data_IF_757712355080
#
_entry.id   IF_757712355080
#
_cell.length_a   1.000
_cell.length_b   1.000
_cell.length_c   1.000
_cell.angle_alpha   90.00
_cell.angle_beta   90.00
_cell.angle_gamma   90.00
#
_symmetry.space_group_name_H-M   'P 1'
#
loop_
_entity.id
_entity.type
_entity.pdbx_description
1 polymer ?
#
# COMPACT_ATOMS: atom_id res chain seq x y z
N UNK A 1 13.98 9.52 -27.61
CA UNK A 1 12.31 10.14 -26.63
C UNK A 1 12.44 11.21 -25.38
N UNK A 2 11.62 12.29 -25.18
CA UNK A 2 11.88 13.33 -24.20
C UNK A 2 12.27 12.97 -22.68
N UNK A 3 12.89 12.85 -21.83
CA UNK A 3 13.04 12.54 -20.69
C UNK A 3 12.70 13.68 -19.55
N UNK A 4 11.87 13.79 -18.85
CA UNK A 4 10.66 14.50 -18.27
C UNK A 4 11.39 14.61 -16.79
N UNK A 5 12.34 15.26 -16.18
CA UNK A 5 13.41 15.18 -14.91
C UNK A 5 13.85 13.82 -14.34
N UNK A 6 14.32 13.28 -16.01
CA UNK A 6 14.89 11.65 -15.82
C UNK A 6 14.34 10.73 -15.32
N UNK A 7 12.71 10.94 -15.84
CA UNK A 7 12.11 9.42 -16.13
C UNK A 7 11.52 9.32 -17.50
N UNK A 8 11.53 8.12 -18.02
CA UNK A 8 10.71 7.83 -19.10
C UNK A 8 9.42 7.91 -18.99
N UNK A 9 8.97 8.06 -20.29
CA UNK A 9 7.03 8.23 -20.27
C UNK A 9 6.47 6.82 -19.77
N UNK A 10 7.21 5.73 -19.89
CA UNK A 10 6.38 4.57 -19.94
C UNK A 10 6.64 4.16 -18.18
N UNK A 11 7.84 4.84 -17.33
CA UNK A 11 7.34 5.19 -15.67
C UNK A 11 6.86 5.85 -15.54
N UNK A 12 6.29 7.12 -15.98
CA UNK A 12 5.52 8.10 -15.46
C UNK A 12 4.19 7.21 -15.86
N UNK A 13 3.65 6.68 -16.86
CA UNK A 13 3.09 6.05 -17.00
C UNK A 13 2.47 5.07 -15.66
N UNK A 14 3.24 4.11 -15.45
CA UNK A 14 3.40 3.24 -14.68
C UNK A 14 2.94 3.71 -13.19
N UNK A 15 3.43 4.85 -12.85
CA UNK A 15 3.10 5.70 -11.54
C UNK A 15 1.66 6.23 -11.48
N UNK A 16 1.32 6.91 -13.02
CA UNK A 16 -0.07 6.80 -12.97
C UNK A 16 -0.87 5.89 -12.77
N UNK A 17 -0.61 4.65 -13.26
CA UNK A 17 -1.47 3.42 -12.98
C UNK A 17 -1.77 3.05 -11.66
N UNK A 18 -0.61 2.84 -10.77
CA UNK A 18 -0.50 2.87 -9.44
C UNK A 18 -1.05 3.33 -8.71
N UNK A 19 -1.19 5.13 -9.05
CA UNK A 19 -1.90 5.95 -8.24
C UNK A 19 -3.59 5.52 -8.28
N UNK A 20 -3.86 5.52 -9.45
CA UNK A 20 -5.38 4.91 -10.28
C UNK A 20 -6.12 3.58 -9.35
N UNK A 21 -5.23 2.86 -9.70
CA UNK A 21 -5.35 1.35 -8.93
C UNK A 21 -5.44 1.80 -7.41
N UNK A 22 -4.85 2.52 -6.36
CA UNK A 22 -4.43 2.49 -5.03
C UNK A 22 -6.15 3.25 -4.99
N UNK A 23 -6.43 4.28 -5.78
CA UNK A 23 -7.35 5.59 -5.47
C UNK A 23 -8.73 4.29 -5.46
N UNK A 24 -8.81 3.65 -6.77
CA UNK A 24 -9.98 2.65 -7.21
C UNK A 24 -10.01 1.52 -6.08
N UNK A 25 -8.91 1.24 -5.30
CA UNK A 25 -9.24 0.09 -4.50
C UNK A 25 -9.62 0.59 -3.41
N UNK A 26 -9.44 1.88 -2.40
CA UNK A 26 -9.99 2.82 -1.66
C UNK A 26 -11.39 2.56 -1.94
N UNK A 27 -11.65 3.49 -3.22
CA UNK A 27 -13.40 3.43 -3.71
C UNK A 27 -13.95 2.33 -3.34
N UNK A 28 -13.28 1.23 -3.85
CA UNK A 28 -13.82 -0.25 -3.62
C UNK A 28 -14.03 -0.54 -2.25
N UNK A 29 -13.17 -0.51 -1.45
CA UNK A 29 -13.34 -0.59 0.08
C UNK A 29 -13.62 -0.20 0.54
N UNK A 30 -14.35 0.89 0.75
CA UNK A 30 -15.29 1.92 1.30
C UNK A 30 -17.04 0.95 0.86
N UNK A 31 -17.18 0.93 -0.73
CA UNK A 31 -18.40 0.51 -0.97
C UNK A 31 -18.62 -0.53 -0.22
N UNK A 32 -17.35 -1.53 -0.12
CA UNK A 32 -17.46 -3.12 0.45
C UNK A 32 -17.86 -2.89 1.94
N UNK A 33 -17.46 -1.68 2.95
CA UNK A 33 -17.76 -1.64 3.99
C UNK A 33 -19.30 -1.13 4.30
N UNK A 34 -19.22 0.21 4.14
CA UNK A 34 -20.97 -0.14 3.04
C UNK A 34 -21.91 -0.99 3.52
N UNK A 35 -21.59 -1.81 2.81
CA UNK A 35 -22.09 -3.51 2.29
C UNK A 35 -22.09 -4.19 3.66
N UNK A 36 -21.06 -3.98 5.02
CA UNK A 36 -21.06 -4.80 5.87
C UNK A 36 -20.24 -6.13 5.86
N UNK A 37 -19.45 -5.95 4.12
CA UNK A 37 -18.63 -6.92 3.96
C UNK A 37 -16.90 -6.71 4.05
N UNK A 38 -16.65 -5.72 5.08
CA UNK A 38 -15.58 -5.59 5.70
C UNK A 38 -15.78 -4.68 6.89
N UNK A 39 -14.61 -5.28 7.93
CA UNK A 39 -14.43 -4.38 9.55
C UNK A 39 -14.01 -3.36 9.61
N UNK A 40 -13.30 -2.93 8.35
CA UNK A 40 -12.39 -1.74 8.77
C UNK A 40 -11.29 -0.66 7.32
N UNK A 41 -11.63 0.19 7.62
CA UNK A 41 -10.62 0.57 6.27
C UNK A 41 -10.35 2.08 6.72
N UNK A 42 -9.33 2.71 6.07
CA UNK A 42 -8.51 3.88 5.88
C UNK A 42 -7.76 4.17 4.79
N UNK A 43 -8.81 5.26 4.03
CA UNK A 43 -8.03 5.73 2.63
C UNK A 43 -7.06 6.11 2.86
N UNK A 44 -5.94 5.81 1.62
CA UNK A 44 -4.75 6.60 1.69
C UNK A 44 -4.97 7.44 0.31
N UNK A 45 -6.26 8.33 0.19
CA UNK A 45 -6.43 8.92 -1.45
C UNK A 45 -6.35 10.24 -0.69
N UNK A 46 -5.43 10.72 -1.62
CA UNK A 46 -4.66 12.24 -1.54
C UNK A 46 -2.93 12.31 -0.81
N UNK A 47 -2.50 11.21 -0.82
CA UNK A 47 -1.22 10.32 -0.60
C UNK A 47 -0.82 9.90 -1.71
N UNK A 48 -1.15 9.60 -2.52
CA UNK A 48 -0.51 8.29 -3.50
C UNK A 48 0.84 8.77 -3.84
N UNK A 49 0.82 9.91 -4.75
CA UNK A 49 2.12 10.75 -5.27
C UNK A 49 3.32 10.21 -4.45
N UNK A 50 2.99 11.00 -3.12
CA UNK A 50 4.23 11.12 -1.85
C UNK A 50 4.32 9.71 -1.95
N UNK A 51 3.99 8.72 -1.61
CA UNK A 51 3.71 7.24 -1.44
C UNK A 51 4.47 6.45 -2.86
N UNK A 52 4.46 7.37 -4.35
CA UNK A 52 4.61 6.95 -5.24
C UNK A 52 6.33 6.67 -5.43
N UNK A 53 6.26 8.25 -4.82
CA UNK A 53 7.50 9.40 -5.28
C UNK A 53 8.64 8.36 -3.94
N UNK A 54 8.24 7.71 -2.80
CA UNK A 54 8.60 7.45 -1.60
C UNK A 54 9.79 5.27 -2.27
N UNK A 55 8.74 5.39 -2.80
CA UNK A 55 8.43 3.02 -3.66
C UNK A 55 9.38 3.78 -4.95
N UNK A 56 9.94 4.33 -5.43
CA UNK A 56 10.29 4.77 -6.70
C UNK A 56 12.05 4.45 -6.46
N UNK A 57 11.83 5.43 -5.23
CA UNK A 57 13.62 5.22 -4.48
C UNK A 57 14.28 3.78 -3.83
N UNK A 58 13.22 3.19 -4.00
CA UNK A 58 13.57 1.63 -3.12
C UNK A 58 13.76 0.74 -4.33
N UNK A 59 13.91 -0.70 -3.66
CA UNK A 59 14.55 -2.22 -4.55
C UNK A 59 13.52 -2.77 -3.62
N UNK A 60 12.39 -3.35 -4.52
CA UNK A 60 11.10 -4.43 -3.73
C UNK A 60 12.61 -5.80 -3.71
N UNK A 61 12.46 -5.76 -2.20
CA UNK A 61 12.96 -7.30 -2.08
C UNK A 61 14.43 -7.29 -1.61
N UNK A 62 15.27 -6.21 -1.73
CA UNK A 62 16.65 -5.40 -1.42
C UNK A 62 16.43 -4.84 0.11
N UNK A 63 16.04 -3.63 -0.30
CA UNK A 63 15.47 -2.70 1.02
C UNK A 63 14.51 -2.91 1.82
N UNK A 64 13.98 -2.86 2.34
CA UNK A 64 13.16 -2.85 3.70
C UNK A 64 12.63 -1.55 4.59
N UNK A 65 11.36 -2.01 4.15
CA UNK A 65 10.24 -0.91 3.88
C UNK A 65 9.09 -1.36 5.50
N UNK A 66 9.33 -0.32 6.20
CA UNK A 66 8.13 -0.47 7.43
C UNK A 66 6.56 0.78 7.31
N UNK A 67 6.12 0.18 6.05
CA UNK A 67 4.76 1.43 5.84
C UNK A 67 3.72 1.26 6.73
N UNK A 68 3.13 2.63 6.72
CA UNK A 68 2.45 2.91 7.38
C UNK A 68 1.11 2.62 7.05
N UNK A 69 -0.02 2.46 8.23
CA UNK A 69 -1.60 1.73 7.67
C UNK A 69 -1.83 2.30 6.35
N UNK A 70 -1.58 3.86 6.02
CA UNK A 70 -2.34 4.28 4.81
C UNK A 70 -1.60 4.64 3.34
N UNK A 71 -0.60 3.36 3.60
CA UNK A 71 0.45 3.61 3.10
C UNK A 71 0.17 2.23 1.65
N UNK A 72 -1.14 2.71 1.14
CA UNK A 72 -1.35 1.47 0.33
C UNK A 72 -0.68 1.57 -1.05
N UNK A 73 -0.62 2.63 -1.74
CA UNK A 73 -0.14 3.06 -2.90
C UNK A 73 1.16 2.75 -3.09
N UNK A 74 2.37 3.04 -1.59
CA UNK A 74 3.73 2.74 -1.68
C UNK A 74 3.86 0.87 -2.15
N UNK A 75 2.97 0.31 -1.05
CA UNK A 75 2.96 -1.07 -0.83
C UNK A 75 2.55 -1.92 -2.12
N UNK A 76 1.70 -1.26 -3.16
CA UNK A 76 1.54 -1.59 -4.52
C UNK A 76 2.65 -1.51 -5.23
N UNK A 77 3.15 -0.39 -5.38
CA UNK A 77 4.18 0.32 -5.94
C UNK A 77 5.66 -0.53 -5.82
N UNK A 78 6.11 -1.17 -4.56
CA UNK A 78 6.59 -2.03 -4.23
C UNK A 78 6.34 -3.07 -4.49
N UNK A 79 5.29 -4.03 -4.74
CA UNK A 79 4.92 -5.20 -5.45
C UNK A 79 3.56 -5.73 -5.05
N UNK A 80 3.28 -5.14 -3.82
CA UNK A 80 1.74 -5.95 -3.65
C UNK A 80 0.68 -5.82 -4.02
N UNK A 81 -0.30 -6.83 -4.20
CA UNK A 81 -1.48 -7.03 -5.21
C UNK A 81 -2.65 -6.16 -4.66
N UNK A 82 -3.27 -5.41 -5.45
CA UNK A 82 -4.62 -5.45 -5.29
C UNK A 82 -5.46 -6.53 -4.74
N UNK A 83 -5.53 -8.46 -5.60
CA UNK A 83 -5.87 -8.78 -4.52
C UNK A 83 -5.44 -9.40 -3.20
N UNK A 84 -4.25 -9.16 -3.00
CA UNK A 84 -3.90 -9.08 -1.42
C UNK A 84 -4.17 -7.86 -0.22
N UNK A 85 -4.14 -6.57 -0.97
CA UNK A 85 -4.72 -5.85 -0.33
C UNK A 85 -6.29 -6.10 -0.10
N UNK A 86 -7.11 -6.66 -0.65
CA UNK A 86 -8.49 -6.97 -0.30
C UNK A 86 -8.97 -8.10 0.35
N UNK A 87 -7.64 -9.32 0.42
CA UNK A 87 -7.75 -10.82 1.12
C UNK A 87 -7.31 -10.05 2.21
N UNK A 88 -6.69 -9.17 2.53
CA UNK A 88 -6.03 -8.53 4.56
C UNK A 88 -7.34 -7.54 4.73
N UNK A 89 -8.33 -7.01 3.91
CA UNK A 89 -9.66 -6.00 4.23
C UNK A 89 -10.58 -6.48 4.56
N UNK A 90 -10.81 -7.97 3.72
CA UNK A 90 -11.69 -8.71 3.95
C UNK A 90 -11.44 -10.00 5.05
N UNK A 91 -10.45 -10.20 5.48
CA UNK A 91 -9.78 -10.73 6.48
C UNK A 91 -10.10 -12.03 6.16
N UNK A 92 -9.09 -12.46 5.23
CA UNK A 92 -9.30 -13.96 4.36
C UNK A 92 -8.01 -14.35 4.56
N UNK A 93 -8.15 -15.88 5.00
CA UNK A 93 -6.75 -16.56 5.33
C UNK A 93 -5.63 -16.67 4.54
N UNK A 94 -5.75 -16.20 3.16
CA UNK A 94 -4.74 -16.24 2.39
C UNK A 94 -3.95 -14.61 2.14
N UNK A 95 -4.62 -14.01 3.27
CA UNK A 95 -3.64 -12.74 3.13
C UNK A 95 -2.17 -13.14 3.57
N UNK A 96 -1.22 -12.47 3.08
CA UNK A 96 -0.12 -12.61 3.08
C UNK A 96 0.51 -11.88 4.57
N UNK A 97 -0.25 -10.35 5.02
CA UNK A 97 0.57 -10.10 6.15
C UNK A 97 0.11 -10.81 7.54
N UNK A 98 -1.18 -11.07 7.71
CA UNK A 98 -1.26 -11.80 8.34
C UNK A 98 -2.15 -13.19 9.13
N UNK A 99 -2.90 -13.29 7.23
CA UNK A 99 -3.37 -14.67 7.58
C UNK A 99 -4.71 -14.27 7.76
N UNK A 100 -5.33 -12.64 8.29
CA UNK A 100 -6.93 -12.30 8.20
C UNK A 100 -6.78 -11.78 9.93
N UNK A 101 -5.07 -12.23 10.16
CA UNK A 101 -5.67 -11.82 11.68
C UNK A 101 -5.47 -10.71 12.47
N UNK A 102 -4.91 -9.90 11.57
CA UNK A 102 -4.96 -8.45 12.30
C UNK A 102 -6.15 -7.36 11.46
N UNK A 103 -5.94 -6.45 12.04
CA UNK A 103 -6.75 -5.30 11.40
C UNK A 103 -6.30 -4.70 10.15
N UNK A 104 -6.88 -4.85 9.12
CA UNK A 104 -5.87 -3.81 7.87
C UNK A 104 -6.25 -2.67 8.43
N UNK A 105 -5.18 -2.06 7.81
CA UNK A 105 -4.04 -2.20 6.68
C UNK A 105 -2.86 -2.07 7.76
N UNK A 106 -2.29 -3.45 7.71
CA UNK A 106 -0.72 -3.63 8.53
C UNK A 106 0.18 -4.89 7.14
N UNK A 107 0.57 -3.88 6.23
CA UNK A 107 1.05 -4.39 4.95
C UNK A 107 2.52 -5.33 5.47
N UNK A 108 2.60 -6.72 5.26
CA UNK A 108 3.51 -7.08 5.63
C UNK A 108 3.88 -8.52 4.27
N UNK A 109 4.57 -8.50 3.54
CA UNK A 109 5.55 -9.19 2.49
C UNK A 109 6.65 -9.80 2.63
N UNK A 110 6.63 -10.96 2.94
CA UNK A 110 8.67 -11.17 3.40
C UNK A 110 9.21 -11.17 2.05
N UNK A 111 9.30 -11.58 1.04
CA UNK A 111 9.33 -11.88 -0.69
C UNK A 111 10.12 -10.04 -0.91
N UNK A 112 9.21 -8.96 -0.65
CA UNK A 112 9.35 -7.82 -0.97
C UNK A 112 10.11 -7.11 0.24
N UNK A 113 10.17 -7.55 1.59
CA UNK A 113 10.95 -7.27 2.66
C UNK A 113 10.31 -5.87 3.53
N UNK A 114 8.48 -6.11 2.76
CA UNK A 114 7.73 -5.16 3.83
C UNK A 114 7.17 -5.40 5.20
N UNK A 115 7.82 -5.28 6.11
CA UNK A 115 7.19 -5.53 7.47
C UNK A 115 6.09 -4.38 8.10
N UNK A 116 5.33 -5.31 8.90
CA UNK A 116 4.12 -4.44 9.40
C UNK A 116 4.96 -3.80 10.44
N UNK A 117 4.09 -2.81 10.73
CA UNK A 117 3.97 -1.98 12.11
C UNK A 117 2.88 -1.58 12.79
N UNK A 118 2.64 -2.00 14.09
CA UNK A 118 1.70 -1.53 14.96
C UNK A 118 1.35 -0.19 14.82
N UNK A 119 0.55 0.45 14.52
CA UNK A 119 -0.11 1.66 14.44
C UNK A 119 0.60 2.76 15.71
N UNK A 120 0.76 1.97 16.75
CA UNK A 120 1.61 2.40 18.06
C UNK A 120 2.83 2.66 17.83
N UNK A 121 3.88 1.94 16.50
CA UNK A 121 5.28 2.38 16.96
C UNK A 121 5.40 3.07 15.77
N UNK A 122 4.85 3.73 14.59
CA UNK A 122 4.60 4.40 13.98
C UNK A 122 4.77 5.84 14.74
N UNK A 123 3.95 6.09 15.39
CA UNK A 123 3.15 7.45 16.53
C UNK A 123 4.27 7.93 17.07
N UNK A 124 5.39 6.08 17.87
CA UNK A 124 6.66 6.76 18.40
C UNK A 124 7.76 7.61 18.33
N UNK A 125 7.65 6.85 17.02
CA UNK A 125 8.84 8.00 16.03
C UNK A 125 8.43 9.54 15.57
N UNK A 126 7.38 9.67 15.54
CA UNK A 126 6.97 11.07 15.41
C UNK A 126 7.36 12.19 16.95
N UNK A 127 7.36 11.33 17.99
CA UNK A 127 7.31 12.00 19.18
C UNK A 127 8.22 12.14 19.74
N UNK A 128 9.26 11.60 19.52
CA UNK A 128 11.20 11.57 18.92
C UNK A 128 11.53 12.79 18.49
#
# INVERSE_FOLDING_TARGET
MARLYGFQKKDLIRVYENMMLARKLDEKMMILLRQGKGFFHMACSGHEAAQLAAANTLNAGKDWSYPYYRDSAFSIAMGMTSKEQLQAFLAKADDPSSGGRQMPHHFSKRELNIVTQSSATGDRKSVV
#
